data_IF_186624456004
#
_entry.id   IF_186624456004
#
_cell.length_a   1.000
_cell.length_b   1.000
_cell.length_c   1.000
_cell.angle_alpha   90.00
_cell.angle_beta   90.00
_cell.angle_gamma   90.00
#
_symmetry.space_group_name_H-M   'P 1'
#
loop_
_entity.id
_entity.type
_entity.pdbx_description
1 polymer ?
#
# COMPACT_ATOMS: atom_id res chain seq x y z
N UNK A 1 -5.05 -13.60 -7.73
CA UNK A 1 -5.82 -12.57 -7.80
C UNK A 1 -4.88 -12.79 -5.99
N UNK A 2 -4.73 -10.84 -5.84
CA UNK A 2 -4.69 -10.71 -4.71
C UNK A 2 -5.86 -9.44 -3.62
N UNK A 3 -5.40 -8.98 -2.42
CA UNK A 3 -6.14 -8.30 -1.57
C UNK A 3 -5.07 -7.33 -0.90
N UNK A 4 -5.86 -6.27 -0.84
CA UNK A 4 -4.92 -5.20 0.12
C UNK A 4 -4.84 -5.64 1.15
N UNK A 5 -4.37 -5.13 2.22
CA UNK A 5 -3.55 -4.94 3.36
C UNK A 5 -2.81 -4.10 3.90
N UNK A 6 -2.92 -4.14 4.88
CA UNK A 6 -1.94 -3.35 5.85
C UNK A 6 -0.45 -3.73 6.85
N UNK A 7 0.61 -3.28 6.33
CA UNK A 7 1.60 -3.82 6.96
C UNK A 7 2.37 -2.72 8.01
N UNK A 8 3.00 -3.34 8.64
CA UNK A 8 4.28 -2.35 9.26
C UNK A 8 4.71 -1.71 8.32
N UNK A 9 5.32 -0.04 8.35
CA UNK A 9 6.29 0.72 7.24
C UNK A 9 7.51 0.72 8.55
N UNK A 10 8.76 -0.22 8.53
CA UNK A 10 9.97 0.04 9.05
C UNK A 10 10.22 -1.12 9.43
N UNK A 11 11.67 -1.21 9.38
CA UNK A 11 12.33 -2.70 9.33
C UNK A 11 12.23 -3.23 11.27
N UNK A 12 11.88 -3.85 11.82
CA UNK A 12 12.54 -4.26 12.97
C UNK A 12 14.22 -3.55 13.76
N UNK A 13 14.87 -3.26 12.64
CA UNK A 13 16.71 -3.00 12.88
C UNK A 13 16.94 -1.58 13.78
N UNK A 14 16.11 -0.98 14.43
CA UNK A 14 15.91 0.28 15.44
C UNK A 14 15.68 -0.75 16.57
N UNK A 15 16.11 -0.30 17.63
CA UNK A 15 15.38 -0.39 19.21
C UNK A 15 14.24 -0.60 19.46
N UNK A 16 13.65 -1.16 19.78
CA UNK A 16 12.13 -1.78 19.99
C UNK A 16 11.19 -0.68 21.00
N UNK A 17 12.02 0.35 21.25
CA UNK A 17 11.61 1.60 22.38
C UNK A 17 11.36 2.28 22.33
N UNK A 18 11.55 3.16 20.78
CA UNK A 18 11.57 4.28 20.51
C UNK A 18 10.57 4.49 19.36
N UNK A 19 10.34 3.79 18.25
CA UNK A 19 9.40 4.27 17.43
C UNK A 19 8.20 3.25 17.32
N UNK A 20 7.17 4.24 17.04
CA UNK A 20 5.53 3.80 16.46
C UNK A 20 6.08 3.46 15.24
N UNK A 21 6.16 2.14 14.83
CA UNK A 21 5.80 1.78 13.31
C UNK A 21 4.72 2.50 12.66
N UNK A 22 5.00 2.76 11.21
CA UNK A 22 3.91 3.57 10.34
C UNK A 22 3.05 2.22 10.09
N UNK A 23 2.19 2.02 9.08
CA UNK A 23 1.40 1.11 8.38
C UNK A 23 1.24 1.87 7.10
N UNK A 24 1.57 0.69 6.35
CA UNK A 24 1.64 1.01 4.79
C UNK A 24 0.52 -0.04 4.03
N UNK A 25 0.46 0.02 2.98
CA UNK A 25 -0.17 -1.03 1.69
C UNK A 25 0.58 -2.13 1.05
N UNK A 26 0.24 -3.71 1.61
CA UNK A 26 0.76 -4.84 0.74
C UNK A 26 -0.42 -5.32 0.34
N UNK A 27 -0.18 -6.33 -0.60
CA UNK A 27 -1.09 -7.48 -1.61
C UNK A 27 -0.42 -8.73 -0.78
N UNK A 28 -1.45 -9.01 -0.22
CA UNK A 28 -1.47 -10.39 -0.50
C UNK A 28 -2.10 -11.63 -1.05
N UNK A 29 -1.83 -13.03 -1.38
CA UNK A 29 -2.69 -13.31 -2.37
C UNK A 29 -4.07 -13.73 -1.41
N UNK A 30 -5.14 -13.74 -2.28
CA UNK A 30 -6.47 -13.80 -1.80
C UNK A 30 -6.95 -15.19 -2.07
N UNK A 31 -7.78 -15.58 -1.08
CA UNK A 31 -8.62 -16.75 -1.06
C UNK A 31 -9.44 -16.90 -2.12
N UNK A 32 -10.25 -15.64 -2.33
CA UNK A 32 -11.48 -15.60 -3.07
C UNK A 32 -10.83 -15.03 -4.44
N UNK A 33 -11.74 -16.07 -5.65
CA UNK A 33 -11.69 -16.06 -6.94
C UNK A 33 -11.93 -14.61 -7.78
N UNK A 34 -12.87 -13.49 -6.33
CA UNK A 34 -13.02 -12.43 -7.40
C UNK A 34 -12.30 -10.96 -7.20
N UNK A 35 -11.42 -11.58 -6.17
CA UNK A 35 -10.58 -10.26 -5.29
C UNK A 35 -10.02 -9.33 -6.44
N UNK A 36 -10.07 -8.31 -6.81
CA UNK A 36 -9.52 -7.39 -7.55
C UNK A 36 -8.69 -6.20 -6.94
N UNK A 37 -7.33 -5.79 -6.95
CA UNK A 37 -6.84 -4.58 -6.63
C UNK A 37 -6.47 -3.59 -7.89
N UNK A 38 -7.06 -2.65 -7.36
CA UNK A 38 -6.69 -1.47 -8.87
C UNK A 38 -5.29 -0.64 -8.61
N UNK A 39 -4.79 -0.02 -9.78
CA UNK A 39 -3.17 0.41 -9.54
C UNK A 39 -3.13 0.90 -10.71
N UNK A 40 -1.72 0.94 -11.33
CA UNK A 40 -1.29 1.50 -12.20
C UNK A 40 -0.13 0.76 -12.54
N UNK A 41 0.10 0.92 -13.97
CA UNK A 41 1.33 0.12 -14.57
C UNK A 41 2.27 0.68 -15.22
N UNK A 42 3.41 0.87 -14.97
CA UNK A 42 4.17 1.96 -15.38
C UNK A 42 4.75 0.78 -16.36
N UNK A 43 5.58 1.43 -17.72
CA UNK A 43 6.42 0.89 -18.59
C UNK A 43 7.78 1.49 -18.33
N UNK A 44 8.76 0.78 -18.47
CA UNK A 44 9.80 1.20 -18.45
C UNK A 44 10.34 1.40 -19.68
N UNK A 45 11.29 2.42 -20.11
CA UNK A 45 11.87 2.01 -21.42
C UNK A 45 13.37 1.08 -21.76
N UNK A 46 13.07 0.62 -22.76
CA UNK A 46 13.69 -0.87 -23.10
C UNK A 46 15.06 -0.70 -22.67
N UNK A 47 16.07 0.31 -22.68
CA UNK A 47 17.28 0.50 -22.11
C UNK A 47 17.42 0.84 -20.78
N UNK A 48 16.42 1.24 -20.00
CA UNK A 48 16.38 1.39 -19.05
C UNK A 48 15.76 0.40 -18.14
N UNK A 49 15.47 -0.61 -18.25
CA UNK A 49 15.07 -1.78 -17.85
C UNK A 49 15.99 -2.64 -16.64
N UNK A 50 17.17 -3.05 -17.04
CA UNK A 50 18.48 -3.41 -16.45
C UNK A 50 18.24 -2.56 -15.01
N UNK A 51 18.72 -1.39 -15.46
CA UNK A 51 19.12 -0.49 -14.40
C UNK A 51 17.84 -0.52 -13.32
N UNK A 52 16.43 0.16 -13.97
CA UNK A 52 15.26 0.31 -12.63
C UNK A 52 15.00 -0.96 -12.35
N UNK A 53 15.23 -2.27 -12.88
CA UNK A 53 14.92 -3.40 -12.38
C UNK A 53 16.17 -4.02 -11.24
N UNK A 54 17.34 -3.67 -11.55
CA UNK A 54 18.07 -3.85 -10.11
C UNK A 54 17.91 -2.71 -9.06
N UNK A 55 17.73 -1.29 -8.97
CA UNK A 55 17.20 -0.58 -8.10
C UNK A 55 15.99 -1.51 -7.32
N UNK A 56 15.37 -1.66 -8.42
CA UNK A 56 13.66 -2.26 -7.39
C UNK A 56 14.04 -3.39 -6.47
N UNK A 57 14.97 -3.93 -7.18
CA UNK A 57 15.29 -4.93 -6.91
C UNK A 57 15.66 -5.29 -5.18
N UNK A 58 16.98 -4.34 -5.14
CA UNK A 58 17.64 -3.76 -4.06
C UNK A 58 16.54 -3.10 -2.75
N UNK A 59 15.79 -2.31 -3.29
CA UNK A 59 14.57 -1.76 -2.35
C UNK A 59 14.24 -2.86 -1.77
N UNK A 60 13.79 -3.42 -2.57
CA UNK A 60 12.74 -4.70 -2.20
C UNK A 60 12.85 -5.88 -1.43
N UNK A 61 14.47 -6.36 -1.32
CA UNK A 61 15.30 -7.23 -0.93
C UNK A 61 14.34 -8.03 0.63
N UNK A 62 14.06 -7.08 1.33
CA UNK A 62 13.63 -7.41 2.26
C UNK A 62 12.13 -7.83 2.95
N UNK A 63 11.62 -8.98 2.34
CA UNK A 63 10.35 -9.72 2.31
C UNK A 63 9.38 -9.36 1.30
N UNK A 64 10.13 -8.94 0.47
CA UNK A 64 8.96 -9.25 -1.46
C UNK A 64 9.79 -9.68 -2.21
N UNK A 65 8.66 -10.43 -2.37
CA UNK A 65 9.23 -11.52 -4.11
C UNK A 65 8.29 -10.96 -4.81
N UNK A 66 9.67 -11.03 -6.39
CA UNK A 66 9.45 -10.64 -7.87
C UNK A 66 8.04 -11.37 -8.11
N UNK A 67 6.95 -11.37 -8.98
CA UNK A 67 5.53 -11.99 -9.43
C UNK A 67 5.26 -11.41 -10.55
N UNK A 68 5.07 -12.24 -11.68
CA UNK A 68 4.44 -12.01 -12.85
C UNK A 68 3.36 -12.35 -12.60
N UNK A 69 2.12 -11.51 -13.01
CA UNK A 69 0.80 -11.36 -13.24
C UNK A 69 -0.01 -10.66 -14.22
N UNK A 70 -1.11 -10.93 -14.53
CA UNK A 70 -1.83 -10.31 -15.80
C UNK A 70 -2.49 -9.31 -15.34
N UNK A 71 -1.84 -8.03 -16.07
CA UNK A 71 -3.11 -6.29 -15.49
C UNK A 71 -4.37 -6.57 -16.64
N UNK A 72 -5.15 -6.23 -16.04
CA UNK A 72 -5.87 -5.83 -16.81
C UNK A 72 -6.53 -4.36 -17.12
N UNK A 73 -6.09 -3.63 -18.31
CA UNK A 73 -6.61 -2.18 -18.01
C UNK A 73 -7.86 -2.10 -18.02
N UNK A 74 -7.89 -0.58 -17.50
CA UNK A 74 -9.45 -0.13 -17.31
C UNK A 74 -9.60 0.32 -18.79
N UNK A 75 -9.37 0.75 -19.52
CA UNK A 75 -9.17 1.13 -20.86
C UNK A 75 -9.09 -0.38 -21.92
N UNK A 76 -10.72 -0.51 -22.52
CA UNK A 76 -10.85 -1.97 -23.50
C UNK A 76 -10.21 -1.62 -24.56
N UNK A 77 -9.79 -0.42 -24.88
CA UNK A 77 -8.70 -0.74 -26.03
C UNK A 77 -7.61 -0.99 -25.93
N UNK A 78 -6.97 -1.65 -24.87
CA UNK A 78 -5.83 -2.36 -24.19
C UNK A 78 -6.25 -3.90 -24.12
N UNK A 79 -5.36 -4.59 -24.61
CA UNK A 79 -5.56 -6.37 -24.44
C UNK A 79 -4.63 -6.42 -22.99
N UNK A 80 -5.49 -7.28 -22.12
CA UNK A 80 -4.51 -7.95 -20.80
C UNK A 80 -3.72 -7.94 -21.10
N UNK A 81 -2.33 -8.27 -20.24
CA UNK A 81 -0.88 -8.27 -20.41
C UNK A 81 -0.48 -8.19 -19.36
N UNK A 82 0.95 -9.10 -19.50
CA UNK A 82 2.28 -9.58 -18.56
C UNK A 82 2.49 -8.52 -17.29
N UNK A 83 2.52 -8.57 -16.17
CA UNK A 83 3.27 -7.24 -15.58
C UNK A 83 4.10 -7.92 -13.95
N UNK A 84 4.93 -7.62 -14.07
CA UNK A 84 6.22 -7.44 -13.03
C UNK A 84 6.06 -7.06 -11.89
N UNK A 85 5.25 -7.49 -10.30
CA UNK A 85 5.01 -7.31 -9.21
C UNK A 85 5.72 -7.22 -8.04
N UNK A 86 5.78 -6.68 -7.10
CA UNK A 86 6.47 -7.23 -6.31
C UNK A 86 5.45 -7.38 -4.98
N UNK A 87 5.55 -8.33 -4.71
CA UNK A 87 4.52 -7.78 -3.35
C UNK A 87 5.35 -9.27 -2.23
N UNK A 88 4.69 -8.71 -1.09
CA UNK A 88 5.36 -9.49 0.02
C UNK A 88 4.76 -10.77 0.59
N UNK A 89 6.22 -11.25 0.98
CA UNK A 89 5.74 -12.60 1.48
C UNK A 89 5.27 -13.23 2.51
N UNK A 90 4.43 -13.87 2.90
CA UNK A 90 3.62 -14.44 4.30
C UNK A 90 3.95 -13.75 5.49
N UNK A 91 5.97 -14.41 5.30
CA UNK A 91 6.82 -14.75 5.91
C UNK A 91 7.80 -13.07 6.36
N UNK A 92 6.63 -12.38 5.86
CA UNK A 92 7.85 -10.89 5.88
C UNK A 92 7.24 -10.86 7.30
N UNK A 93 8.49 -10.25 7.74
CA UNK A 93 8.97 -10.28 9.54
C UNK A 93 8.15 -8.82 10.01
N UNK A 94 7.64 -7.87 8.50
CA UNK A 94 6.96 -6.44 8.84
C UNK A 94 5.29 -6.85 8.74
N UNK A 95 5.32 -7.85 8.36
CA UNK A 95 3.62 -8.35 8.71
C UNK A 95 3.35 -8.20 9.91
N UNK A 96 2.27 -7.19 10.19
CA UNK A 96 1.66 -7.12 11.94
C UNK A 96 0.06 -8.24 11.59
N UNK A 97 -0.09 -8.57 10.72
CA UNK A 97 -1.07 -9.46 10.90
C UNK A 97 -2.61 -8.60 10.45
N UNK A 98 -3.73 -9.00 10.72
CA UNK A 98 -4.82 -8.58 10.47
C UNK A 98 -5.05 -7.85 11.98
N UNK A 99 -5.51 -6.42 12.08
CA UNK A 99 -6.32 -6.10 12.68
C UNK A 99 -7.53 -5.12 12.73
N UNK A 100 -8.44 -4.26 13.59
CA UNK A 100 -9.54 -3.62 14.05
C UNK A 100 -8.91 -2.64 13.02
N UNK A 101 -9.65 -1.86 12.00
CA UNK A 101 -9.50 -0.26 11.33
C UNK A 101 -9.35 0.59 12.28
N UNK A 102 -10.41 0.59 13.75
CA UNK A 102 -9.66 1.77 14.57
C UNK A 102 -8.67 1.68 15.39
N UNK A 103 -7.93 0.04 15.64
CA UNK A 103 -6.47 0.18 15.76
C UNK A 103 -5.38 0.62 15.15
N UNK A 104 -5.69 0.42 13.48
CA UNK A 104 -4.93 0.63 12.08
C UNK A 104 -5.06 2.42 12.22
N UNK A 105 -6.20 3.05 12.64
CA UNK A 105 -6.49 4.42 12.61
C UNK A 105 -5.50 4.86 13.76
N UNK A 106 -5.08 4.59 14.33
CA UNK A 106 -5.42 5.16 15.83
C UNK A 106 -3.39 4.79 15.79
N UNK A 107 -2.89 4.39 15.20
CA UNK A 107 -1.61 3.69 14.95
C UNK A 107 -1.07 4.74 14.01
N UNK A 108 -1.79 4.69 12.76
CA UNK A 108 -1.48 5.86 11.73
C UNK A 108 -1.45 7.26 11.66
N UNK A 109 -2.13 7.79 12.65
CA UNK A 109 -2.34 9.10 12.59
C UNK A 109 -1.62 9.69 13.86
N UNK A 110 -1.19 8.69 14.60
CA UNK A 110 0.47 9.01 15.52
C UNK A 110 1.52 8.88 15.04
N UNK A 111 1.61 7.82 13.82
CA UNK A 111 2.84 7.10 13.38
C UNK A 111 3.38 8.47 12.42
N UNK A 112 4.96 8.64 12.33
CA UNK A 112 5.64 9.83 11.87
C UNK A 112 7.06 9.06 11.37
N UNK A 113 7.36 9.24 9.59
CA UNK A 113 8.80 8.74 9.32
C UNK A 113 9.64 9.29 8.86
N UNK A 114 10.52 9.58 8.38
CA UNK A 114 11.56 9.75 7.74
C UNK A 114 10.77 10.91 6.37
N UNK A 115 9.72 9.86 5.76
CA UNK A 115 9.01 10.39 4.19
C UNK A 115 8.01 11.17 5.10
N UNK A 116 7.84 11.57 5.92
CA UNK A 116 6.71 12.55 6.90
C UNK A 116 5.78 11.52 7.52
N UNK A 117 4.17 12.32 7.70
CA UNK A 117 3.59 11.59 8.67
C UNK A 117 2.86 10.54 8.04
N UNK A 118 2.90 9.17 8.30
CA UNK A 118 1.20 8.25 7.79
C UNK A 118 0.03 8.52 7.55
N UNK A 119 -0.57 9.33 8.46
CA UNK A 119 -2.05 9.93 8.08
C UNK A 119 -1.78 10.55 6.22
N UNK A 120 -1.21 11.28 6.17
CA UNK A 120 -0.89 12.10 4.76
C UNK A 120 -0.98 11.12 3.56
N UNK A 121 -0.33 9.50 4.04
CA UNK A 121 0.12 8.60 2.62
C UNK A 121 -0.93 7.96 2.85
N UNK A 122 -2.19 8.10 4.23
CA UNK A 122 -3.37 7.48 3.76
C UNK A 122 -4.35 8.16 3.12
N UNK A 123 -4.20 9.43 3.06
CA UNK A 123 -4.96 10.11 2.47
C UNK A 123 -4.63 10.64 1.08
N UNK A 124 -3.95 10.84 0.72
CA UNK A 124 -2.69 10.31 -0.38
C UNK A 124 -3.43 9.62 -1.17
N UNK A 125 -3.55 8.25 -0.79
CA UNK A 125 -3.73 6.92 -1.34
C UNK A 125 -4.86 6.85 -1.89
N UNK A 126 -5.95 7.66 -1.09
CA UNK A 126 -7.26 7.69 -1.00
C UNK A 126 -7.53 8.65 -1.97
N UNK A 127 -6.94 9.51 -2.06
CA UNK A 127 -7.20 10.56 -3.31
C UNK A 127 -6.44 10.04 -4.41
N UNK A 128 -5.63 9.33 -4.34
CA UNK A 128 -5.24 8.93 -5.66
C UNK A 128 -6.16 7.80 -6.09
N UNK A 129 -6.64 7.23 -5.38
CA UNK A 129 -7.73 5.84 -5.80
C UNK A 129 -8.82 6.46 -6.68
N UNK A 130 -9.39 7.75 -5.73
CA UNK A 130 -10.28 8.30 -6.27
C UNK A 130 -10.45 8.90 -7.82
N UNK A 131 -9.20 9.52 -8.08
CA UNK A 131 -8.77 9.88 -9.41
C UNK A 131 -8.75 9.59 -10.40
N UNK A 132 -7.74 8.19 -9.81
CA UNK A 132 -7.21 6.58 -11.29
C UNK A 132 -8.34 5.78 -11.10
N UNK A 133 -9.04 5.87 -10.52
CA UNK A 133 -9.58 4.77 -10.46
C UNK A 133 -11.66 4.91 -9.28
N UNK A 134 -11.73 5.72 -10.29
CA UNK A 134 -13.09 6.42 -9.66
C UNK A 134 -14.39 5.25 -9.18
N UNK A 135 -14.03 4.24 -10.12
CA UNK A 135 -15.04 3.06 -9.98
C UNK A 135 -14.02 1.83 -9.12
N UNK A 136 -13.02 2.10 -9.00
CA UNK A 136 -12.69 1.09 -7.53
C UNK A 136 -13.84 0.88 -5.97
N UNK A 137 -14.38 -0.29 -6.00
CA UNK A 137 -14.18 -0.43 -4.68
C UNK A 137 -13.67 -0.66 -3.51
N UNK A 138 -13.13 -0.07 -2.75
CA UNK A 138 -11.87 -0.48 -1.53
C UNK A 138 -12.07 0.05 -0.53
N UNK A 139 -13.13 -1.23 0.20
CA UNK A 139 -13.98 -0.36 1.50
C UNK A 139 -12.76 -0.38 2.34
N UNK A 140 -11.80 -1.17 2.30
CA UNK A 140 -10.69 -1.36 3.61
C UNK A 140 -10.25 0.38 3.49
N UNK A 141 -9.38 0.68 2.43
CA UNK A 141 -8.65 1.74 2.66
C UNK A 141 -9.98 3.50 2.59
N UNK A 142 -10.86 3.01 2.52
CA UNK A 142 -11.98 4.23 2.37
C UNK A 142 -12.59 4.22 3.91
N UNK A 143 -12.80 3.31 4.47
CA UNK A 143 -13.21 2.73 5.78
C UNK A 143 -11.78 2.83 6.71
N UNK A 144 -10.48 3.11 6.72
CA UNK A 144 -9.47 3.50 7.54
C UNK A 144 -8.97 5.10 7.19
N UNK A 145 -9.55 5.45 6.27
CA UNK A 145 -9.32 6.78 5.61
C UNK A 145 -10.11 7.80 6.59
N UNK A 146 -11.23 7.29 6.22
CA UNK A 146 -12.86 7.85 7.36
C UNK A 146 -12.01 7.71 9.01
N UNK A 147 -11.76 6.82 9.11
CA UNK A 147 -11.50 6.21 10.93
C UNK A 147 -10.18 7.61 11.17
N UNK A 148 -9.45 7.77 10.20
CA UNK A 148 -8.19 8.07 10.46
C UNK A 148 -9.11 9.85 10.59
N UNK A 149 -9.72 10.29 10.06
CA UNK A 149 -10.05 11.56 9.85
C UNK A 149 -10.82 12.37 11.01
N UNK A 150 -11.85 10.95 11.69
CA UNK A 150 -12.72 11.44 13.01
C UNK A 150 -11.76 11.60 13.88
N UNK A 151 -10.60 10.76 13.98
CA UNK A 151 -9.15 11.16 15.25
C UNK A 151 -8.20 11.83 15.01
N UNK A 152 -8.16 12.79 13.86
CA UNK A 152 -7.00 13.47 13.40
C UNK A 152 -7.31 14.77 13.82
N UNK A 153 -6.47 15.03 14.91
CA UNK A 153 -6.29 16.30 15.91
C UNK A 153 -5.98 17.74 14.84
N UNK A 154 -5.42 17.30 13.67
CA UNK A 154 -5.29 18.70 12.89
C UNK A 154 -6.68 18.98 12.03
N UNK A 155 -7.50 18.09 11.89
CA UNK A 155 -8.86 18.28 11.46
C UNK A 155 -9.75 18.76 12.10
N UNK A 156 -9.52 18.32 13.44
CA UNK A 156 -10.56 18.70 14.53
C UNK A 156 -10.44 20.35 14.68
N UNK A 157 -8.97 20.65 15.17
CA UNK A 157 -8.44 22.31 15.22
C UNK A 157 -9.03 22.90 13.84
N UNK A 158 -9.23 22.25 12.64
CA UNK A 158 -9.75 23.58 11.29
C UNK A 158 -11.05 23.51 11.59
N UNK A 159 -12.19 23.15 12.09
CA UNK A 159 -13.67 22.90 12.75
C UNK A 159 -13.97 24.08 13.88
N UNK A 160 -12.93 24.39 14.67
CA UNK A 160 -13.41 25.27 15.73
C UNK A 160 -12.93 26.72 15.80
#
# INVERSE_FOLDING_TARGET
>A
MFTKHMVLSGTRLYPPDIQRPGRVVTLIPSKFPNSTVWGVAYRIRAEDVDEVTKHLDFREKNGYSKKTVTFHPNNSEYLPFPLTLYVAVEENESYAGPAAIEDIAQQVVTSIGPSGSNKEYVYNLAEAMRQLAPNAEDEHLFALEKAVKEIDPDLKNLKN
#
